data_IF_894974329405
#
_entry.id   IF_894974329405
#
_cell.length_a   1.000
_cell.length_b   1.000
_cell.length_c   1.000
_cell.angle_alpha   90.00
_cell.angle_beta   90.00
_cell.angle_gamma   90.00
#
_symmetry.space_group_name_H-M   'P 1'
#
loop_
_entity.id
_entity.type
_entity.pdbx_description
1 polymer ?
#
# COMPACT_ATOMS: atom_id res chain seq x y z
N UNK A 1 10.59 -19.43 8.04
CA UNK A 1 11.67 -18.86 7.38
C UNK A 1 11.24 -18.66 5.97
N UNK A 2 10.34 -17.60 5.23
CA UNK A 2 10.10 -17.69 4.19
C UNK A 2 11.09 -16.75 3.07
N UNK A 3 11.77 -17.65 2.88
CA UNK A 3 12.43 -17.53 1.67
C UNK A 3 11.91 -17.51 0.39
N UNK A 4 11.48 -16.51 -0.39
CA UNK A 4 11.70 -16.46 -2.17
C UNK A 4 11.46 -14.88 -2.90
N UNK A 5 12.88 -14.56 -2.57
CA UNK A 5 13.03 -13.88 -3.61
C UNK A 5 12.29 -14.11 -5.14
N UNK A 6 11.76 -12.76 -5.78
CA UNK A 6 10.58 -13.20 -6.99
C UNK A 6 11.81 -13.31 -8.02
N UNK A 7 11.74 -14.61 -9.27
CA UNK A 7 11.56 -14.12 -10.52
C UNK A 7 10.46 -14.38 -11.21
N UNK A 8 9.76 -13.36 -11.53
CA UNK A 8 8.97 -13.14 -12.67
C UNK A 8 7.42 -13.49 -12.79
N UNK A 9 7.13 -13.11 -11.68
CA UNK A 9 5.02 -13.03 -11.47
C UNK A 9 4.81 -12.45 -9.88
N UNK A 10 5.13 -11.19 -9.85
CA UNK A 10 4.75 -10.63 -8.28
C UNK A 10 3.36 -11.04 -8.02
N UNK A 11 3.22 -11.91 -7.04
CA UNK A 11 2.40 -12.70 -6.53
C UNK A 11 2.40 -11.91 -5.23
N UNK A 12 1.61 -10.51 -5.47
CA UNK A 12 1.51 -9.71 -4.59
C UNK A 12 0.15 -10.21 -3.16
N UNK A 13 0.89 -10.21 -1.96
CA UNK A 13 -0.13 -10.55 -1.03
C UNK A 13 -0.87 -9.25 -0.91
N UNK A 14 -2.22 -9.54 -1.83
CA UNK A 14 -3.12 -8.17 -1.73
C UNK A 14 -3.74 -7.95 -0.57
N UNK A 15 -3.93 -9.12 0.22
CA UNK A 15 -4.31 -8.67 1.71
C UNK A 15 -3.64 -7.83 2.76
N UNK A 16 -2.32 -7.94 2.44
CA UNK A 16 -1.22 -6.75 2.69
C UNK A 16 -1.72 -5.50 2.40
N UNK A 17 -1.72 -5.45 0.82
CA UNK A 17 -2.75 -4.38 0.38
C UNK A 17 -3.68 -3.60 0.84
N UNK A 18 -4.58 -4.41 1.00
CA UNK A 18 -6.12 -4.07 1.01
C UNK A 18 -6.21 -3.55 2.17
N UNK A 19 -5.25 -4.57 3.56
CA UNK A 19 -5.39 -3.85 5.36
C UNK A 19 -4.46 -2.15 4.95
N UNK A 20 -3.77 -1.86 3.85
CA UNK A 20 -3.26 -0.54 4.06
C UNK A 20 -4.34 0.52 3.57
N UNK A 21 -4.85 -0.02 2.39
CA UNK A 21 -6.17 0.72 1.82
C UNK A 21 -7.25 0.95 3.14
N UNK A 22 -7.70 -0.12 3.52
CA UNK A 22 -8.39 -0.02 5.15
C UNK A 22 -8.29 0.61 5.75
N UNK A 23 -7.05 0.71 6.07
CA UNK A 23 -6.25 1.22 7.77
C UNK A 23 -4.95 1.22 7.51
N UNK A 24 -4.58 2.74 7.15
CA UNK A 24 -2.98 2.83 8.02
C UNK A 24 -2.80 2.22 9.72
N UNK A 25 -1.89 1.61 9.94
CA UNK A 25 -1.59 1.28 10.63
C UNK A 25 -0.60 2.58 11.98
N UNK A 26 -0.41 3.53 11.35
CA UNK A 26 -0.01 4.63 11.67
C UNK A 26 -0.94 5.78 12.00
N UNK A 27 -2.61 5.63 11.90
CA UNK A 27 -3.47 6.42 11.76
C UNK A 27 -3.45 7.61 11.10
N UNK A 28 -2.12 8.10 10.61
CA UNK A 28 -1.21 9.53 10.20
C UNK A 28 -1.01 9.42 8.96
N UNK A 29 -1.97 9.20 8.09
CA UNK A 29 -1.49 9.13 6.65
C UNK A 29 -1.06 10.69 6.33
N UNK A 30 0.36 10.84 6.53
CA UNK A 30 1.02 11.75 5.99
C UNK A 30 1.34 12.53 4.90
N UNK A 31 1.31 13.84 4.39
CA UNK A 31 1.07 14.50 3.58
C UNK A 31 1.34 13.79 1.84
N UNK A 32 2.55 13.23 1.81
CA UNK A 32 3.19 12.60 1.09
C UNK A 32 3.11 10.98 0.69
N UNK A 33 1.84 10.61 1.55
CA UNK A 33 1.45 9.45 1.13
C UNK A 33 0.26 9.29 0.04
N UNK A 34 0.55 8.48 -0.90
CA UNK A 34 -0.40 8.01 -2.57
C UNK A 34 -1.75 7.81 -2.35
N UNK A 35 -2.04 7.04 -0.49
CA UNK A 35 -3.19 7.19 -0.48
C UNK A 35 -3.90 8.38 0.34
N UNK A 36 -3.30 9.74 0.50
CA UNK A 36 -3.59 11.00 0.98
C UNK A 36 -4.46 11.50 -0.56
N UNK A 37 -4.55 11.57 -1.74
CA UNK A 37 -5.38 11.57 -2.67
C UNK A 37 -6.34 10.87 -2.57
N UNK A 38 -6.72 9.79 -2.41
CA UNK A 38 -8.02 9.05 -2.31
C UNK A 38 -8.77 8.83 -1.05
N UNK A 39 -7.58 9.34 0.38
CA UNK A 39 -8.31 9.74 0.99
C UNK A 39 -9.69 10.11 1.79
N UNK A 40 -10.08 10.86 0.68
CA UNK A 40 -11.89 10.97 0.59
C UNK A 40 -12.95 10.52 0.21
N UNK A 41 -12.37 9.24 -0.92
CA UNK A 41 -12.88 8.02 -1.42
C UNK A 41 -13.39 7.09 -0.23
N UNK A 42 -14.83 7.06 -0.58
CA UNK A 42 -14.80 5.46 -0.15
C UNK A 42 -14.11 4.24 0.19
N UNK A 43 -14.12 3.28 1.03
CA UNK A 43 -13.26 1.92 1.08
C UNK A 43 -13.53 1.43 -0.14
N UNK A 44 -15.08 1.02 -0.75
CA UNK A 44 -15.06 0.58 -2.17
C UNK A 44 -14.26 1.87 -3.36
N UNK A 45 -14.43 2.64 -3.13
CA UNK A 45 -13.84 3.36 -4.38
C UNK A 45 -12.32 3.70 -4.23
N UNK A 46 -12.00 3.42 -3.21
CA UNK A 46 -10.26 2.86 -2.91
C UNK A 46 -10.19 1.74 -3.70
N UNK A 47 -10.49 0.49 -3.69
CA UNK A 47 -10.54 -0.70 -4.16
C UNK A 47 -10.62 -0.57 -5.72
N UNK A 48 -11.42 0.13 -6.35
CA UNK A 48 -11.79 0.26 -7.58
C UNK A 48 -10.58 0.81 -8.08
N UNK A 49 -10.24 1.99 -7.40
CA UNK A 49 -8.58 2.98 -7.83
C UNK A 49 -8.06 2.00 -7.90
N UNK A 50 -7.62 1.66 -6.73
CA UNK A 50 -6.05 0.31 -6.80
C UNK A 50 -6.48 -0.66 -7.47
N UNK A 51 -7.51 -1.47 -8.01
CA UNK A 51 -7.52 -2.36 -9.00
C UNK A 51 -6.85 -1.60 -10.57
N UNK A 52 -7.63 -0.82 -10.82
CA UNK A 52 -6.94 -0.13 -11.88
C UNK A 52 -5.66 0.63 -11.95
N UNK A 53 -4.57 0.61 -10.75
CA UNK A 53 -3.74 0.98 -11.25
C UNK A 53 -2.74 0.12 -12.01
N UNK A 54 -1.73 0.55 -12.13
CA UNK A 54 -0.24 -0.11 -12.82
C UNK A 54 0.89 -0.98 -11.85
N UNK A 55 1.22 -1.95 -11.77
CA UNK A 55 1.97 -2.69 -10.95
C UNK A 55 2.82 -1.94 -10.38
N UNK A 56 3.52 -0.83 -11.02
CA UNK A 56 4.20 0.03 -10.78
C UNK A 56 3.98 0.97 -9.67
N UNK A 57 2.67 1.41 -9.90
CA UNK A 57 1.85 2.10 -8.61
C UNK A 57 1.72 1.69 -7.37
N UNK A 58 1.58 0.26 -7.47
CA UNK A 58 0.97 -0.39 -6.63
C UNK A 58 2.33 -0.70 -5.66
N UNK A 59 3.45 -0.83 -6.53
CA UNK A 59 5.03 -1.42 -5.94
C UNK A 59 5.19 0.07 -5.10
N UNK A 60 5.13 1.45 -5.74
CA UNK A 60 5.44 2.51 -4.84
C UNK A 60 4.70 2.76 -3.99
N UNK A 61 2.82 2.54 -3.53
CA UNK A 61 2.48 2.33 -2.50
C UNK A 61 3.07 1.65 -1.27
N UNK A 62 3.30 0.03 -1.74
CA UNK A 62 4.10 -0.55 -1.00
C UNK A 62 4.91 -0.45 -0.17
N UNK A 63 6.30 0.18 -1.15
CA UNK A 63 7.22 0.91 -0.87
C UNK A 63 7.36 1.82 0.70
N UNK A 64 6.55 3.15 -0.41
CA UNK A 64 5.98 4.22 0.75
C UNK A 64 5.62 3.76 2.00
N UNK A 65 4.57 2.62 1.91
CA UNK A 65 3.91 2.10 3.46
C UNK A 65 4.85 1.72 4.55
N UNK A 66 5.79 0.90 3.83
CA UNK A 66 6.94 0.34 4.39
C UNK A 66 7.85 1.45 4.80
N UNK A 67 7.97 2.14 4.42
CA UNK A 67 9.44 3.27 4.66
C UNK A 67 8.30 4.43 5.73
N UNK A 68 7.02 4.57 5.49
CA UNK A 68 6.73 5.06 6.53
C UNK A 68 6.09 4.19 7.83
N UNK A 69 5.91 3.37 7.84
CA UNK A 69 5.93 2.00 9.15
C UNK A 69 6.99 2.19 9.75
N UNK A 70 8.40 2.07 9.37
CA UNK A 70 9.94 2.05 9.84
C UNK A 70 10.13 3.53 10.37
N UNK A 71 9.65 4.36 9.93
CA UNK A 71 10.32 5.68 10.47
C UNK A 71 9.47 6.23 12.22
N UNK A 72 8.12 5.20 12.19
CA UNK A 72 7.71 5.70 13.20
C UNK A 72 8.58 4.69 14.30
N UNK A 73 8.81 3.31 13.83
CA UNK A 73 10.09 2.65 15.23
C UNK A 73 10.67 3.46 15.37
N UNK A 74 11.11 4.61 15.37
CA UNK A 74 12.90 5.53 15.81
C UNK A 74 12.10 6.08 17.00
#
# INVERSE_FOLDING_TARGET
>A
MVERLYPGKKEYDYNKLYGILYACPTNNRIENCPLSEVSHLSFKEKLIWFDGLDTEKKDCILVHHVECSQKKRK
#
